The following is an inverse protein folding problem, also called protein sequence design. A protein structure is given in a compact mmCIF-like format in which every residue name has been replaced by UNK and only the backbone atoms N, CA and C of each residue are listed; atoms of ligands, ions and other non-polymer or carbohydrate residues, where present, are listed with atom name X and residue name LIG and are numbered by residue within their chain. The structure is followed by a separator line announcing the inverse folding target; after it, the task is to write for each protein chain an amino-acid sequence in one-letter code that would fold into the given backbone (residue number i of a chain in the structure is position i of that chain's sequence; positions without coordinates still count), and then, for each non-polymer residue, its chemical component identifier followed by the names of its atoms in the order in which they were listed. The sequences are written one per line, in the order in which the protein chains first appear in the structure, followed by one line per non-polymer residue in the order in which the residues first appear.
data_IF_617956832887
#
_entry.id   IF_617956832887
#
_cell.length_a   1.000
_cell.length_b   1.000
_cell.length_c   1.000
_cell.angle_alpha   90.00
_cell.angle_beta   90.00
_cell.angle_gamma   90.00
#
_symmetry.space_group_name_H-M   'P 1'
#
loop_
_entity.id
_entity.type
_entity.pdbx_description
1 polymer ?
#
# COMPACT_ATOMS: atom_id res chain seq x y z
N UNK A 1 4.04 10.74 6.58
CA UNK A 1 2.91 10.54 7.60
C UNK A 1 3.68 10.17 9.14
N UNK A 2 5.31 10.99 9.19
CA UNK A 2 5.88 10.65 10.10
C UNK A 2 5.91 9.79 11.64
N UNK A 3 4.76 11.15 12.20
CA UNK A 3 4.57 11.01 13.54
C UNK A 3 3.51 9.88 13.63
N UNK A 4 2.57 9.14 13.13
CA UNK A 4 1.52 8.82 12.93
C UNK A 4 2.50 7.28 12.92
N UNK A 5 3.38 7.32 11.97
CA UNK A 5 4.12 5.97 11.71
C UNK A 5 5.19 6.03 12.99
N UNK A 6 5.50 6.90 13.17
CA UNK A 6 6.45 6.86 14.78
C UNK A 6 5.76 6.26 15.89
N UNK A 7 4.51 7.25 16.67
CA UNK A 7 3.49 7.15 17.50
C UNK A 7 3.34 5.25 17.41
N UNK A 8 2.68 4.61 15.91
CA UNK A 8 2.01 3.46 15.82
C UNK A 8 3.40 2.31 16.46
N UNK A 9 4.55 2.37 15.49
CA UNK A 9 5.53 1.64 15.59
C UNK A 9 5.90 1.77 17.17
N UNK A 10 6.37 2.43 18.24
CA UNK A 10 6.45 3.00 19.29
C UNK A 10 5.41 2.48 20.47
N UNK A 11 4.27 2.58 19.72
CA UNK A 11 3.11 1.88 20.71
C UNK A 11 2.94 0.40 20.91
N UNK A 12 4.11 -0.17 19.70
CA UNK A 12 3.86 -1.42 19.41
C UNK A 12 2.75 -2.22 18.75
N UNK A 13 1.97 -1.14 17.65
CA UNK A 13 1.03 -0.62 17.73
C UNK A 13 0.68 -1.68 15.77
N UNK A 14 1.64 -2.50 15.37
CA UNK A 14 2.16 -2.67 13.98
C UNK A 14 1.23 -2.97 13.40
N UNK A 15 0.62 -3.94 13.67
CA UNK A 15 -0.82 -4.49 12.96
C UNK A 15 -1.82 -3.40 12.49
N UNK A 16 -2.19 -2.27 13.18
CA UNK A 16 -2.89 -1.18 12.72
C UNK A 16 -1.94 -0.15 12.34
N UNK A 17 -0.37 0.12 12.09
CA UNK A 17 0.22 0.75 10.95
C UNK A 17 -0.04 -0.18 9.73
N UNK A 18 0.00 -1.42 9.47
CA UNK A 18 0.45 -2.03 8.37
C UNK A 18 -1.25 -2.32 7.92
N UNK A 19 -2.20 -2.75 8.18
CA UNK A 19 -3.74 -2.41 8.00
C UNK A 19 -4.68 -1.93 8.03
N UNK A 20 -4.70 -0.69 9.15
CA UNK A 20 -5.10 0.36 9.27
C UNK A 20 -4.87 1.53 8.36
N UNK A 21 -3.34 1.50 7.94
CA UNK A 21 -2.98 2.81 7.33
C UNK A 21 -2.24 2.39 5.97
N UNK A 22 -1.34 1.62 5.79
CA UNK A 22 -0.14 1.09 4.69
C UNK A 22 -0.94 0.64 3.69
N UNK A 23 -0.99 -1.18 4.31
CA UNK A 23 -1.93 -1.78 2.88
C UNK A 23 -3.47 -1.58 2.91
N UNK A 24 -3.57 -0.11 2.84
CA UNK A 24 -4.98 0.64 2.80
C UNK A 24 -5.30 0.99 1.38
N UNK A 25 -6.09 0.43 0.72
CA UNK A 25 -6.30 0.92 -0.79
C UNK A 25 -6.59 2.40 -0.99
N UNK A 26 -7.64 2.64 -0.14
CA UNK A 26 -8.74 3.98 -0.14
C UNK A 26 -7.31 5.16 -0.07
N UNK A 27 -6.68 4.68 1.42
CA UNK A 27 -5.27 5.90 1.92
C UNK A 27 -4.35 5.77 0.46
N UNK A 28 -3.88 4.29 -0.28
CA UNK A 28 -3.02 4.64 -1.18
C UNK A 28 -3.20 5.10 -2.49
N UNK A 29 -4.85 5.11 -2.72
CA UNK A 29 -5.01 6.14 -4.05
C UNK A 29 -5.53 7.29 -3.75
N UNK A 30 -5.56 7.18 -2.75
CA UNK A 30 -5.60 9.34 -2.02
C UNK A 30 -4.57 9.95 -2.45
N UNK A 31 -3.16 8.80 -1.81
CA UNK A 31 -1.91 9.34 -2.11
C UNK A 31 -1.31 10.06 -3.17
N UNK A 32 -2.06 8.91 -4.15
CA UNK A 32 -1.87 9.20 -5.84
C UNK A 32 -2.76 10.31 -6.08
N UNK A 33 -3.49 10.65 -5.92
CA UNK A 33 -4.45 11.18 -6.37
C UNK A 33 -4.16 12.86 -5.82
N UNK A 34 -3.57 12.79 -5.01
CA UNK A 34 -3.15 14.14 -4.18
C UNK A 34 -1.70 14.62 -4.47
N UNK A 35 -1.33 13.73 -5.48
CA UNK A 35 0.35 13.95 -5.91
C UNK A 35 1.51 13.29 -5.13
N UNK A 36 0.76 12.49 -3.74
CA UNK A 36 1.97 12.21 -2.35
C UNK A 36 2.56 11.37 -2.88
N UNK A 37 2.74 10.39 -3.83
CA UNK A 37 2.69 9.25 -3.94
C UNK A 37 4.66 8.87 -3.93
N UNK A 38 5.40 9.48 -3.39
CA UNK A 38 6.66 9.63 -2.98
C UNK A 38 6.86 9.79 -1.37
N UNK A 39 6.06 10.33 -0.84
CA UNK A 39 5.47 10.52 0.63
C UNK A 39 4.63 8.98 1.00
N UNK A 40 4.26 8.40 0.05
CA UNK A 40 3.58 7.34 0.35
C UNK A 40 4.86 5.99 0.49
N UNK A 41 5.64 6.17 -0.71
CA UNK A 41 6.50 5.30 -0.67
C UNK A 41 7.43 5.44 0.55
N UNK A 42 7.50 6.42 0.55
CA UNK A 42 8.73 6.84 2.18
C UNK A 42 7.86 6.43 3.43
N UNK A 43 7.21 6.49 3.84
CA UNK A 43 5.77 5.86 4.97
C UNK A 43 6.27 4.32 4.84
N UNK A 44 5.90 3.84 3.41
CA UNK A 44 6.15 1.92 3.76
C UNK A 44 7.72 1.73 3.98
N UNK A 45 8.18 2.62 3.11
CA UNK A 45 9.62 2.44 3.58
C UNK A 45 10.09 2.50 5.41
N UNK A 46 10.09 3.45 5.63
CA UNK A 46 9.73 3.70 7.42
C UNK A 46 9.23 2.77 8.18
N UNK A 47 7.90 2.16 7.57
CA UNK A 47 7.35 1.28 8.36
C UNK A 47 8.27 -0.40 7.76
N UNK A 48 8.55 -0.35 6.88
CA UNK A 48 9.23 -1.54 6.43
C UNK A 48 10.69 -1.75 7.61
N UNK A 49 11.15 -0.41 7.87
CA UNK A 49 12.36 -0.24 8.67
C UNK A 49 12.36 -0.80 9.99
N UNK A 50 11.05 -0.74 10.46
CA UNK A 50 10.51 -0.89 11.76
C UNK A 50 10.26 -2.29 12.29
N UNK A 51 9.54 -2.79 10.92
CA UNK A 51 8.81 -3.82 11.30
C UNK A 51 9.59 -4.93 10.80
N UNK A 52 10.25 -4.82 9.14
CA UNK A 52 10.89 -6.20 8.64
C UNK A 52 9.86 -6.67 7.93
N UNK A 53 8.72 -6.55 7.83
CA UNK A 53 7.79 -7.16 6.86
C UNK A 53 7.81 -7.30 5.57
N UNK A 54 7.92 -8.56 5.05
CA UNK A 54 8.27 -8.97 3.99
C UNK A 54 6.96 -8.15 3.18
N UNK A 55 5.82 -8.30 3.37
CA UNK A 55 4.94 -7.59 2.34
C UNK A 55 5.17 -6.21 2.26
N UNK A 56 5.70 -5.48 2.87
CA UNK A 56 5.73 -3.97 3.00
C UNK A 56 6.98 -3.85 1.99
N UNK A 57 8.24 -4.42 1.98
CA UNK A 57 9.00 -4.41 1.37
C UNK A 57 8.40 -4.62 -0.47
N UNK A 58 7.77 -5.65 -0.52
CA UNK A 58 7.16 -6.37 -1.88
C UNK A 58 6.31 -5.22 -2.38
N UNK A 59 5.25 -4.66 -1.63
CA UNK A 59 4.39 -3.31 -1.65
C UNK A 59 4.91 -2.12 -1.99
N UNK A 60 6.50 -1.91 -1.85
CA UNK A 60 7.33 -0.95 -1.91
C UNK A 60 7.79 -0.79 -3.14
N UNK A 61 8.14 -2.05 -3.63
CA UNK A 61 8.65 -2.41 -4.85
C UNK A 61 7.79 -2.78 -6.00
N UNK A 62 6.70 -2.65 -5.53
CA UNK A 62 5.40 -2.98 -6.96
C UNK A 62 5.38 -1.57 -7.00
N UNK A 63 4.93 -0.63 -6.15
CA UNK A 63 4.18 0.76 -5.95
C UNK A 63 5.73 2.16 -7.14
N UNK A 64 6.77 1.06 -6.89
CA UNK A 64 7.74 1.66 -7.96
C UNK A 64 7.89 1.49 -8.85
N UNK A 65 7.58 -0.27 -9.04
CA UNK A 65 7.53 -0.50 -10.59
C UNK A 65 6.25 0.09 -11.56
N UNK A 66 5.56 0.48 -10.45
CA UNK A 66 3.89 0.58 -11.36
C UNK A 66 3.21 2.35 -11.38
N UNK A 67 4.83 3.11 -10.93
CA UNK A 67 4.51 4.71 -10.70
C UNK A 67 4.06 5.87 -11.78
N UNK A 68 4.54 4.88 -12.91
CA UNK A 68 4.40 6.12 -14.41
C UNK A 68 2.91 5.90 -14.44
N UNK A 69 2.67 4.65 -14.88
CA UNK A 69 1.00 4.67 -15.20
C UNK A 69 -0.02 4.73 -13.99
N UNK A 70 0.76 4.62 -12.92
CA UNK A 70 -0.65 5.34 -11.86
C UNK A 70 -0.53 6.23 -11.49
N UNK A 71 0.72 7.02 -11.83
CA UNK A 71 0.35 8.80 -11.83
C UNK A 71 -0.42 8.89 -13.34
N UNK A 72 -0.29 8.51 -14.08
CA UNK A 72 -0.98 8.91 -15.70
C UNK A 72 -2.34 8.58 -14.95
N UNK A 73 -2.91 7.67 -14.54
CA UNK A 73 -3.92 7.28 -14.79
C UNK A 73 -4.02 6.11 -13.28
N UNK A 74 -4.71 6.83 -12.57
CA UNK A 74 -4.68 6.52 -10.65
C UNK A 74 -6.19 5.71 -10.47
N UNK A 75 -6.97 5.42 -11.53
CA UNK A 75 -7.98 4.79 -11.49
C UNK A 75 -7.20 3.04 -11.90
N UNK A 76 -6.05 2.80 -12.72
CA UNK A 76 -5.40 1.72 -12.60
C UNK A 76 -5.26 1.07 -11.31
N UNK A 77 -5.15 1.82 -10.42
CA UNK A 77 -4.26 1.59 -9.15
C UNK A 77 -4.50 -0.08 -8.62
N UNK A 78 -6.09 -0.28 -8.77
CA UNK A 78 -6.44 -1.70 -8.28
C UNK A 78 -6.05 -2.64 -9.38
N UNK A 79 -6.03 -2.77 -10.17
CA UNK A 79 -5.87 -3.23 -11.40
C UNK A 79 -4.20 -3.69 -11.17
N UNK A 80 -3.37 -2.50 -10.92
CA UNK A 80 -2.40 -3.00 -11.22
C UNK A 80 -1.52 -3.70 -10.18
N UNK A 81 -2.37 -3.67 -8.67
CA UNK A 81 -2.13 -4.09 -7.67
C UNK A 81 -2.66 -5.55 -7.68
N UNK A 82 -3.65 -5.65 -7.93
CA UNK A 82 -4.36 -7.04 -7.90
C UNK A 82 -3.14 -8.10 -9.20
N UNK A 83 -3.06 -7.42 -10.73
CA UNK A 83 -2.33 -8.85 -10.95
C UNK A 83 -1.22 -8.94 -10.84
N UNK A 84 -0.34 -7.96 -9.87
CA UNK A 84 0.81 -8.51 -8.92
C UNK A 84 1.04 -9.11 -7.57
N UNK A 85 -0.06 -8.57 -7.00
CA UNK A 85 -0.63 -9.22 -5.75
C UNK A 85 -1.07 -11.07 -5.52
N UNK A 86 -1.40 -10.89 -6.48
CA UNK A 86 -2.78 -12.56 -6.78
C UNK A 86 -1.48 -13.61 -6.80
N UNK A 87 -0.42 -13.56 -7.54
CA UNK A 87 0.60 -14.89 -7.32
C UNK A 87 1.53 -14.66 -5.95
N UNK A 88 1.53 -14.01 -5.71
CA UNK A 88 2.03 -14.11 -4.22
C UNK A 88 1.58 -14.19 -3.10
N UNK A 89 -0.06 -13.98 -2.78
CA UNK A 89 -0.85 -13.92 -1.56
C UNK A 89 -1.09 -15.13 -0.86
N UNK A 90 -0.16 -16.37 -1.41
CA UNK A 90 0.05 -17.54 -0.75
C UNK A 90 1.31 -17.64 -0.16
N UNK A 91 2.36 -16.81 -0.84
CA UNK A 91 4.00 -16.62 0.30
C UNK A 91 3.56 -15.56 1.02
N UNK A 92 3.08 -14.14 0.73
CA UNK A 92 3.06 -13.13 1.57
C UNK A 92 1.35 -13.09 1.70
N UNK A 93 0.90 -13.72 2.79
CA UNK A 93 -0.25 -13.65 3.03
C UNK A 93 -1.16 -12.20 3.67
N UNK A 94 0.06 -11.78 4.54
CA UNK A 94 -0.78 -10.59 5.19
C UNK A 94 -1.28 -9.26 3.17
N UNK A 95 -0.54 -9.66 2.39
CA UNK A 95 -1.11 -8.79 1.07
C UNK A 95 -2.63 -9.45 0.71
N UNK A 96 -3.21 -10.30 0.94
CA UNK A 96 -4.43 -10.94 0.71
C UNK A 96 -5.97 -9.38 1.57
N UNK A 97 -5.24 -9.18 2.44
CA UNK A 97 -5.60 -7.86 2.95
C UNK A 97 -6.13 -6.87 2.09
N UNK A 98 -5.12 -6.39 1.50
CA UNK A 98 -4.85 -5.27 0.12
C UNK A 98 -5.49 -5.63 -0.73
N UNK A 99 -5.48 -6.70 -1.26
CA UNK A 99 -6.07 -7.79 -2.86
C UNK A 99 -7.49 -7.78 -2.63
N UNK A 100 -8.22 -8.13 -1.18
CA UNK A 100 -9.82 -7.64 -1.09
C UNK A 100 -10.16 -6.53 -0.97
N UNK A 101 -9.54 -5.16 -0.94
CA UNK A 101 -9.55 -4.10 -0.73
C UNK A 101 -9.96 -3.39 -2.40
N UNK A 102 -8.69 -4.03 -2.80
CA UNK A 102 -8.31 -3.94 -4.09
C UNK A 102 -9.70 -4.21 -4.78
N UNK A 103 -10.42 -4.94 -5.33
CA UNK A 103 -11.40 -5.92 -5.69
C UNK A 103 -12.87 -5.25 -5.05
N UNK A 104 -13.29 -4.97 -3.78
CA UNK A 104 -14.08 -4.63 -3.01
C UNK A 104 -14.47 -2.90 -3.30
N UNK A 105 -13.13 -1.97 -3.18
CA UNK A 105 -13.11 -0.58 -3.29
C UNK A 105 -12.62 0.10 -4.94
N UNK A 106 -12.02 -0.59 -5.42
CA UNK A 106 -11.07 -0.35 -6.81
C UNK A 106 -12.31 0.37 -7.85
N UNK A 107 -13.61 -0.69 -8.22
CA UNK A 107 -14.57 0.02 -9.12
C UNK A 107 -15.14 1.36 -8.44
N UNK A 108 -14.90 1.74 -7.62
CA UNK A 108 -15.87 2.59 -6.87
C UNK A 108 -14.66 3.85 -7.62
N UNK A 109 -13.76 3.89 -8.15
CA UNK A 109 -12.17 4.65 -8.49
C UNK A 109 -12.30 4.79 -9.56
N UNK A 110 -13.24 3.43 -10.76
CA UNK A 110 -13.12 3.71 -12.11
C UNK A 110 -13.66 4.37 -13.10
N UNK A 111 -14.80 5.55 -12.45
CA UNK A 111 -15.80 6.31 -12.78
C UNK A 111 -15.48 7.50 -13.33
#
# INVERSE_FOLDING_TARGET
MTELVYHLTRSGRTDDLMFGVIMNFSWLYTMIKIGQFDKALTDIDLAYSYTQEKELKFLATTLRSIKVKVLKNPASLSAELQQRLLPVVTSLPKLRHLLLECDKDGPKYCS
#
